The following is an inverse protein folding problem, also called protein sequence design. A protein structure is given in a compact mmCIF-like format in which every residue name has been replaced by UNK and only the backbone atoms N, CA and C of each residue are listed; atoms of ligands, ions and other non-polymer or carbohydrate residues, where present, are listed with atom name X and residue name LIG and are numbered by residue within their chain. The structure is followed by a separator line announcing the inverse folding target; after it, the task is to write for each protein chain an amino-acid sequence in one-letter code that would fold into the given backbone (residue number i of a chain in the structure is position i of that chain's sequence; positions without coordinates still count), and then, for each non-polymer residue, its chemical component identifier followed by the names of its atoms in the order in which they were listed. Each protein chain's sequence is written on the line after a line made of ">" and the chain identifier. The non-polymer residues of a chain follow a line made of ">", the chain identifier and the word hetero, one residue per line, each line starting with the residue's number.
data_IF_516788080960
#
_entry.id   IF_516788080960
#
_cell.length_a   1.000
_cell.length_b   1.000
_cell.length_c   1.000
_cell.angle_alpha   90.00
_cell.angle_beta   90.00
_cell.angle_gamma   90.00
#
_symmetry.space_group_name_H-M   'P 1'
#
loop_
_entity.id
_entity.type
_entity.pdbx_description
1 polymer ?
2 polymer ?
3 non-polymer ?
4 water ?
#
loop_
_entity_poly.entity_id
_entity_poly.type
_entity_poly.pdbx_seq_one_letter_code
_entity_poly.pdbx_strand_id
2 'polydeoxyribonucleotide' '(DT)(DC)(DA)(DA)(DA)(DA)(DC)(DG)(DT)(DC)(DG)(DT)(DA)(DC)(DG)(DA)(DC)(DG)(DT)(DT)(DT)(DT)(DG)(DA)' ?
#
# COMPACT_ATOMS: atom_id res chain seq x y z
N UNK A 1 25.48 -3.76 11.69
CA UNK A 1 24.42 -3.61 10.70
C UNK A 1 23.84 -4.96 10.25
N UNK A 2 22.55 -5.16 10.51
CA UNK A 2 21.89 -6.43 10.27
C UNK A 2 21.47 -6.64 8.81
N UNK A 3 21.57 -7.88 8.34
CA UNK A 3 21.07 -8.25 7.01
C UNK A 3 19.61 -8.73 7.07
N UNK A 4 18.79 -8.24 6.15
CA UNK A 4 17.37 -8.58 6.14
C UNK A 4 17.07 -9.68 5.12
N UNK A 5 16.08 -10.51 5.41
CA UNK A 5 15.67 -11.57 4.50
C UNK A 5 15.08 -10.99 3.21
N UNK A 6 15.60 -11.44 2.07
CA UNK A 6 15.20 -10.91 0.77
C UNK A 6 13.69 -10.95 0.51
N UNK A 7 13.04 -12.01 0.97
CA UNK A 7 11.59 -12.15 0.76
C UNK A 7 10.84 -11.15 1.61
N UNK A 8 11.35 -10.91 2.81
CA UNK A 8 10.79 -9.90 3.69
C UNK A 8 10.90 -8.52 3.04
N UNK A 9 12.01 -8.28 2.34
CA UNK A 9 12.21 -7.02 1.63
C UNK A 9 11.26 -6.88 0.44
N UNK A 10 11.16 -7.92 -0.39
CA UNK A 10 10.25 -7.88 -1.53
C UNK A 10 8.85 -7.50 -1.10
N UNK A 11 8.37 -8.13 -0.03
CA UNK A 11 7.04 -7.84 0.49
C UNK A 11 6.95 -6.43 1.06
N UNK A 12 7.82 -6.15 2.02
CA UNK A 12 7.85 -4.86 2.68
C UNK A 12 7.96 -3.74 1.66
N UNK A 13 8.65 -3.99 0.56
CA UNK A 13 8.85 -2.98 -0.46
C UNK A 13 7.51 -2.60 -1.09
N UNK A 14 6.80 -3.60 -1.60
CA UNK A 14 5.51 -3.35 -2.20
C UNK A 14 4.59 -2.67 -1.21
N UNK A 15 4.66 -3.09 0.05
CA UNK A 15 3.79 -2.52 1.05
C UNK A 15 4.16 -1.08 1.38
N UNK A 16 5.46 -0.79 1.38
CA UNK A 16 5.92 0.57 1.59
C UNK A 16 5.54 1.43 0.40
N UNK A 17 5.72 0.89 -0.80
CA UNK A 17 5.29 1.58 -2.01
C UNK A 17 3.81 1.90 -1.87
N UNK A 18 3.10 1.07 -1.10
CA UNK A 18 1.67 1.20 -0.91
C UNK A 18 1.26 2.15 0.19
N UNK A 19 1.65 1.88 1.43
CA UNK A 19 1.24 2.70 2.57
C UNK A 19 2.38 3.49 3.21
N UNK A 20 3.55 3.46 2.60
CA UNK A 20 4.74 4.04 3.21
C UNK A 20 5.06 5.47 2.79
N UNK A 21 5.99 6.08 3.51
CA UNK A 21 6.44 7.42 3.16
C UNK A 21 7.93 7.60 3.43
N UNK A 22 8.63 8.07 2.41
CA UNK A 22 10.02 8.47 2.55
C UNK A 22 10.07 10.00 2.55
N UNK A 23 10.48 10.56 3.67
CA UNK A 23 10.27 11.98 3.94
C UNK A 23 11.55 12.67 4.37
N UNK A 24 11.80 13.84 3.78
CA UNK A 24 12.90 14.70 4.20
C UNK A 24 12.33 16.09 4.45
N UNK A 25 12.87 16.78 5.45
CA UNK A 25 12.33 18.08 5.82
C UNK A 25 13.41 19.03 6.29
N UNK A 26 13.18 20.31 6.05
CA UNK A 26 14.02 21.38 6.59
C UNK A 26 13.26 22.06 7.71
N UNK A 27 13.36 21.50 8.92
CA UNK A 27 12.60 22.01 10.06
C UNK A 27 13.31 23.20 10.70
N UNK A 28 12.67 24.38 10.64
CA UNK A 28 13.24 25.60 11.21
C UNK A 28 13.55 25.42 12.70
N UNK A 29 14.72 25.87 13.13
CA UNK A 29 15.12 25.72 14.52
C UNK A 29 16.30 26.60 14.87
N UNK A 30 16.09 27.55 15.79
CA UNK A 30 17.08 28.57 16.09
C UNK A 30 18.33 28.06 16.80
N UNK A 31 18.30 26.82 17.26
CA UNK A 31 19.45 26.28 17.98
C UNK A 31 20.50 25.66 17.05
N UNK A 32 20.26 25.72 15.74
CA UNK A 32 21.22 25.21 14.77
C UNK A 32 22.02 26.35 14.14
N UNK A 33 23.26 26.06 13.75
CA UNK A 33 24.14 27.05 13.12
C UNK A 33 23.44 27.72 11.95
N UNK A 34 22.77 26.92 11.14
CA UNK A 34 22.07 27.45 9.96
C UNK A 34 20.58 27.60 10.22
N UNK A 35 20.22 27.69 11.50
CA UNK A 35 18.86 27.98 11.93
C UNK A 35 17.84 26.97 11.41
N UNK A 36 18.34 25.91 10.80
CA UNK A 36 17.48 24.82 10.32
C UNK A 36 18.09 23.48 10.67
N UNK A 37 17.24 22.47 10.80
CA UNK A 37 17.69 21.09 10.96
C UNK A 37 17.30 20.27 9.75
N UNK A 38 18.19 19.37 9.32
CA UNK A 38 17.85 18.40 8.29
C UNK A 38 17.31 17.13 8.93
N UNK A 39 16.08 16.77 8.58
CA UNK A 39 15.41 15.65 9.22
C UNK A 39 14.99 14.58 8.21
N UNK A 40 15.34 13.34 8.50
CA UNK A 40 14.93 12.22 7.66
C UNK A 40 13.94 11.33 8.41
N UNK A 41 12.98 10.76 7.68
CA UNK A 41 12.01 9.88 8.30
C UNK A 41 11.53 8.80 7.34
N UNK A 42 11.55 7.55 7.80
CA UNK A 42 10.87 6.46 7.12
C UNK A 42 9.65 6.08 7.94
N UNK A 43 8.49 6.06 7.31
CA UNK A 43 7.26 5.75 8.04
C UNK A 43 6.30 4.89 7.24
N UNK A 44 5.61 4.01 7.97
CA UNK A 44 4.54 3.19 7.41
C UNK A 44 3.26 3.43 8.21
N UNK A 45 2.22 3.92 7.54
CA UNK A 45 0.98 4.32 8.20
C UNK A 45 -0.09 3.23 8.14
N UNK A 46 -0.74 2.96 9.26
CA UNK A 46 -1.82 1.97 9.28
C UNK A 46 -2.87 2.27 10.35
N UNK A 47 -4.14 2.11 9.99
CA UNK A 47 -5.25 2.22 10.92
C UNK A 47 -4.91 1.47 12.22
N UNK A 48 -5.23 2.07 13.35
CA UNK A 48 -4.81 1.52 14.64
C UNK A 48 -5.35 0.11 14.91
N UNK A 49 -6.48 -0.24 14.31
CA UNK A 49 -7.01 -1.60 14.42
C UNK A 49 -5.97 -2.63 14.00
N UNK A 50 -5.12 -2.26 13.05
CA UNK A 50 -4.12 -3.18 12.51
C UNK A 50 -2.70 -2.90 13.01
N UNK A 51 -2.57 -2.13 14.09
CA UNK A 51 -1.24 -1.72 14.54
C UNK A 51 -0.35 -2.89 14.91
N UNK A 52 -0.94 -4.07 15.08
CA UNK A 52 -0.16 -5.27 15.35
C UNK A 52 0.82 -5.51 14.20
N UNK A 53 0.46 -5.01 13.03
CA UNK A 53 1.27 -5.18 11.84
C UNK A 53 2.51 -4.31 11.89
N UNK A 54 2.37 -3.10 12.45
CA UNK A 54 3.51 -2.21 12.59
C UNK A 54 4.44 -2.70 13.71
N UNK A 55 3.86 -3.16 14.82
CA UNK A 55 4.66 -3.73 15.90
C UNK A 55 5.53 -4.85 15.37
N UNK A 56 4.97 -5.63 14.46
CA UNK A 56 5.71 -6.68 13.77
C UNK A 56 6.94 -6.09 13.08
N UNK A 57 6.74 -4.99 12.33
CA UNK A 57 7.85 -4.32 11.66
C UNK A 57 9.00 -3.94 12.60
N UNK A 58 8.65 -3.40 13.76
CA UNK A 58 9.65 -3.05 14.75
C UNK A 58 10.47 -4.27 15.15
N UNK A 59 9.85 -5.45 15.11
CA UNK A 59 10.53 -6.68 15.52
C UNK A 59 11.37 -7.24 14.38
N UNK A 60 10.80 -7.21 13.17
CA UNK A 60 11.47 -7.73 12.00
C UNK A 60 12.69 -6.86 11.65
N UNK A 61 12.53 -5.55 11.77
CA UNK A 61 13.59 -4.60 11.39
C UNK A 61 14.52 -4.32 12.57
N UNK A 62 14.02 -4.54 13.78
CA UNK A 62 14.84 -4.47 14.97
C UNK A 62 15.25 -3.07 15.37
N UNK A 63 14.56 -2.08 14.84
CA UNK A 63 14.85 -0.68 15.17
C UNK A 63 13.73 0.24 14.71
N UNK A 64 13.38 1.20 15.56
CA UNK A 64 12.25 2.06 15.30
C UNK A 64 11.19 1.85 16.37
N UNK A 65 10.02 2.42 16.16
CA UNK A 65 8.93 2.25 17.11
C UNK A 65 7.62 2.62 16.46
N UNK A 66 6.52 2.24 17.09
CA UNK A 66 5.19 2.59 16.60
C UNK A 66 4.59 3.67 17.48
N UNK A 67 3.79 4.53 16.88
CA UNK A 67 3.09 5.57 17.64
C UNK A 67 1.65 5.71 17.19
N UNK A 68 0.74 5.65 18.15
CA UNK A 68 -0.69 5.76 17.91
C UNK A 68 -1.16 7.18 18.20
N UNK A 69 -1.82 7.79 17.22
CA UNK A 69 -2.36 9.13 17.40
C UNK A 69 -3.86 9.17 17.12
N UNK A 70 -4.56 8.13 17.55
CA UNK A 70 -6.00 8.08 17.39
C UNK A 70 -6.48 7.00 16.44
N UNK A 71 -6.86 7.41 15.23
CA UNK A 71 -7.37 6.48 14.24
C UNK A 71 -6.26 5.71 13.52
N UNK A 72 -5.07 6.31 13.42
CA UNK A 72 -3.96 5.66 12.76
C UNK A 72 -2.69 5.62 13.62
N UNK A 73 -1.79 4.71 13.25
CA UNK A 73 -0.51 4.57 13.93
C UNK A 73 0.58 4.60 12.85
N UNK A 74 1.77 5.03 13.24
CA UNK A 74 2.88 5.07 12.29
C UNK A 74 4.08 4.26 12.79
N UNK A 75 4.70 3.52 11.88
CA UNK A 75 6.02 3.01 12.18
C UNK A 75 6.98 4.14 11.90
N UNK A 76 7.98 4.32 12.75
CA UNK A 76 8.88 5.45 12.63
C UNK A 76 10.34 5.03 12.73
N UNK A 77 11.11 5.36 11.70
CA UNK A 77 12.55 5.15 11.71
C UNK A 77 13.24 6.46 11.36
N UNK A 78 13.98 7.01 12.33
CA UNK A 78 14.63 8.31 12.15
C UNK A 78 16.11 8.29 12.47
N UNK A 79 16.55 7.31 13.24
CA UNK A 79 17.97 7.17 13.54
C UNK A 79 18.77 7.07 12.25
N UNK A 80 19.55 8.10 11.95
CA UNK A 80 20.31 8.21 10.70
C UNK A 80 21.05 6.93 10.23
N UNK A 81 21.71 6.24 11.15
CA UNK A 81 22.53 5.09 10.78
C UNK A 81 21.73 3.84 10.36
N UNK A 82 20.90 3.31 11.27
CA UNK A 82 20.11 2.13 10.89
C UNK A 82 19.22 2.40 9.68
N UNK A 83 18.81 3.66 9.52
CA UNK A 83 18.05 4.10 8.37
C UNK A 83 18.83 3.91 7.08
N UNK A 84 20.13 4.15 7.14
CA UNK A 84 20.98 3.96 5.97
C UNK A 84 21.08 2.47 5.66
N UNK A 85 21.39 1.68 6.68
CA UNK A 85 21.45 0.23 6.54
C UNK A 85 20.18 -0.37 5.97
N UNK A 86 19.03 0.18 6.38
CA UNK A 86 17.73 -0.31 5.95
C UNK A 86 17.36 0.07 4.51
N UNK A 87 17.37 1.37 4.23
CA UNK A 87 17.11 1.84 2.87
C UNK A 87 18.09 1.26 1.85
N UNK A 88 19.35 1.16 2.23
CA UNK A 88 20.37 0.56 1.38
C UNK A 88 19.90 -0.79 0.85
N UNK A 89 19.41 -1.63 1.75
CA UNK A 89 18.97 -2.96 1.40
C UNK A 89 17.65 -2.95 0.66
N UNK A 90 16.71 -2.11 1.12
CA UNK A 90 15.35 -2.09 0.59
C UNK A 90 15.22 -1.42 -0.77
N UNK A 91 16.09 -0.45 -1.04
CA UNK A 91 15.98 0.39 -2.23
C UNK A 91 15.87 -0.33 -3.58
N UNK A 92 16.63 -1.41 -3.78
CA UNK A 92 16.58 -2.16 -5.05
C UNK A 92 15.18 -2.65 -5.45
N UNK A 93 14.33 -2.91 -4.46
CA UNK A 93 13.03 -3.52 -4.75
C UNK A 93 11.89 -2.51 -4.89
N UNK A 94 12.11 -1.28 -4.45
CA UNK A 94 11.10 -0.23 -4.60
C UNK A 94 10.86 0.07 -6.07
N UNK A 95 9.61 0.35 -6.42
CA UNK A 95 9.28 0.72 -7.80
C UNK A 95 8.63 2.09 -7.90
N UNK A 96 8.04 2.55 -6.79
CA UNK A 96 7.37 3.84 -6.79
C UNK A 96 8.12 4.89 -5.98
N UNK A 97 8.97 4.45 -5.06
CA UNK A 97 9.68 5.37 -4.17
C UNK A 97 11.19 5.13 -4.15
N UNK A 98 11.71 4.46 -5.15
CA UNK A 98 13.14 4.16 -5.19
C UNK A 98 13.99 5.44 -5.28
N UNK A 99 13.51 6.43 -6.03
CA UNK A 99 14.24 7.68 -6.20
C UNK A 99 14.35 8.47 -4.89
N UNK A 100 13.25 8.55 -4.16
CA UNK A 100 13.26 9.22 -2.86
C UNK A 100 14.21 8.49 -1.92
N UNK A 101 14.22 7.16 -2.00
CA UNK A 101 15.08 6.35 -1.16
C UNK A 101 16.54 6.71 -1.37
N UNK A 102 16.98 6.68 -2.63
CA UNK A 102 18.37 7.02 -2.96
C UNK A 102 18.74 8.47 -2.63
N UNK A 103 17.83 9.40 -2.94
CA UNK A 103 18.02 10.80 -2.57
C UNK A 103 18.31 10.95 -1.08
N UNK A 104 17.65 10.12 -0.28
CA UNK A 104 17.88 10.11 1.16
C UNK A 104 19.27 9.52 1.50
N UNK A 105 19.59 8.37 0.92
CA UNK A 105 20.91 7.77 1.08
C UNK A 105 22.02 8.77 0.75
N UNK A 106 21.86 9.49 -0.36
CA UNK A 106 22.83 10.50 -0.74
C UNK A 106 22.85 11.64 0.28
N UNK A 107 21.68 12.13 0.68
CA UNK A 107 21.62 13.21 1.67
C UNK A 107 22.33 12.82 2.96
N UNK A 108 22.14 11.58 3.40
CA UNK A 108 22.71 11.13 4.66
C UNK A 108 24.23 11.14 4.65
N UNK A 109 24.82 10.72 3.54
CA UNK A 109 26.27 10.67 3.40
C UNK A 109 26.88 12.07 3.41
N UNK A 110 26.15 13.04 2.87
CA UNK A 110 26.63 14.41 2.79
C UNK A 110 26.33 15.20 4.06
N UNK A 111 25.60 14.59 4.98
CA UNK A 111 25.14 15.30 6.17
C UNK A 111 26.29 15.88 6.99
N UNK A 112 27.29 15.07 7.32
CA UNK A 112 28.43 15.59 8.09
C UNK A 112 29.15 16.69 7.33
N UNK A 113 29.25 16.53 6.02
CA UNK A 113 29.90 17.54 5.17
C UNK A 113 29.06 18.81 5.05
N UNK A 114 27.73 18.65 5.00
CA UNK A 114 26.83 19.78 4.78
C UNK A 114 26.82 20.78 5.93
N UNK A 115 27.28 20.36 7.11
CA UNK A 115 27.25 21.23 8.28
C UNK A 115 28.51 22.08 8.40
N UNK A 116 29.22 22.25 7.29
CA UNK A 116 30.46 23.03 7.30
C UNK A 116 30.32 24.27 6.43
N UNK A 117 30.23 24.07 5.12
CA UNK A 117 29.98 25.15 4.19
C UNK A 117 28.48 25.44 4.15
N UNK A 118 28.08 26.71 4.28
CA UNK A 118 26.67 27.06 4.15
C UNK A 118 26.20 26.88 2.71
N UNK A 119 27.15 26.77 1.79
CA UNK A 119 26.84 26.50 0.38
C UNK A 119 26.45 25.03 0.18
N UNK A 120 27.31 24.13 0.64
CA UNK A 120 27.05 22.70 0.54
C UNK A 120 25.82 22.30 1.36
N UNK A 121 25.53 23.07 2.41
CA UNK A 121 24.31 22.85 3.17
C UNK A 121 23.10 23.17 2.30
N UNK A 122 23.18 24.29 1.59
CA UNK A 122 22.11 24.72 0.71
C UNK A 122 21.90 23.77 -0.46
N UNK A 123 22.99 23.18 -0.96
CA UNK A 123 22.88 22.22 -2.04
C UNK A 123 22.06 21.00 -1.60
N UNK A 124 22.35 20.52 -0.40
CA UNK A 124 21.64 19.37 0.14
C UNK A 124 20.14 19.67 0.27
N UNK A 125 19.80 20.90 0.63
CA UNK A 125 18.41 21.30 0.76
C UNK A 125 17.66 21.23 -0.56
N UNK A 126 18.39 21.39 -1.66
CA UNK A 126 17.79 21.27 -2.98
C UNK A 126 17.56 19.79 -3.28
N UNK A 127 18.28 18.93 -2.59
CA UNK A 127 18.05 17.49 -2.69
C UNK A 127 16.74 17.14 -1.99
N UNK A 128 16.48 17.80 -0.87
CA UNK A 128 15.23 17.62 -0.15
C UNK A 128 14.06 18.07 -1.02
N UNK A 129 14.25 19.18 -1.74
CA UNK A 129 13.24 19.66 -2.67
C UNK A 129 12.88 18.58 -3.69
N UNK A 130 13.89 17.84 -4.13
CA UNK A 130 13.70 16.80 -5.14
C UNK A 130 12.86 15.66 -4.59
N UNK A 131 13.02 15.37 -3.31
CA UNK A 131 12.22 14.34 -2.65
C UNK A 131 10.77 14.78 -2.51
N UNK A 132 10.57 15.99 -1.99
CA UNK A 132 9.22 16.53 -1.83
C UNK A 132 8.49 16.57 -3.17
N UNK A 133 9.24 16.75 -4.25
CA UNK A 133 8.68 16.85 -5.59
C UNK A 133 8.22 15.49 -6.12
N UNK A 134 8.97 14.45 -5.77
CA UNK A 134 8.61 13.08 -6.14
C UNK A 134 7.43 12.57 -5.30
N UNK A 135 7.23 13.17 -4.14
CA UNK A 135 6.11 12.78 -3.28
C UNK A 135 4.80 13.49 -3.66
N UNK A 136 3.70 13.06 -3.06
CA UNK A 136 2.42 13.76 -3.25
C UNK A 136 2.31 14.91 -2.26
N UNK A 137 3.24 15.85 -2.39
CA UNK A 137 3.37 16.95 -1.43
C UNK A 137 2.21 17.94 -1.54
N UNK A 138 1.64 18.35 -0.41
CA UNK A 138 0.53 19.29 -0.42
C UNK A 138 0.64 20.43 0.62
N UNK A 139 1.27 20.15 1.76
CA UNK A 139 1.30 21.13 2.85
C UNK A 139 2.72 21.54 3.24
N UNK A 140 3.59 21.75 2.25
CA UNK A 140 4.99 22.04 2.51
C UNK A 140 5.23 23.54 2.61
N UNK A 141 5.91 23.96 3.66
CA UNK A 141 6.13 25.38 3.92
C UNK A 141 7.59 25.81 3.73
N UNK A 142 8.52 25.11 4.40
CA UNK A 142 9.93 25.49 4.36
C UNK A 142 10.70 24.73 3.26
N UNK A 143 11.27 25.49 2.32
CA UNK A 143 12.06 24.90 1.23
C UNK A 143 13.49 25.44 1.21
N UNK A 144 14.23 25.12 0.15
CA UNK A 144 15.62 25.56 0.00
C UNK A 144 15.72 27.08 -0.11
N UNK A 145 14.73 27.70 -0.73
CA UNK A 145 14.72 29.15 -0.90
C UNK A 145 14.49 29.88 0.42
N UNK A 146 13.86 29.18 1.36
CA UNK A 146 13.73 29.70 2.71
C UNK A 146 15.11 29.78 3.34
N UNK A 147 15.84 28.67 3.26
CA UNK A 147 17.18 28.58 3.80
C UNK A 147 18.09 29.64 3.16
N UNK A 148 17.89 29.88 1.86
CA UNK A 148 18.68 30.84 1.12
C UNK A 148 18.46 32.27 1.64
N UNK A 149 17.21 32.64 1.84
CA UNK A 149 16.85 33.96 2.35
C UNK A 149 17.40 34.19 3.75
N UNK A 150 17.31 33.16 4.58
CA UNK A 150 17.78 33.24 5.96
C UNK A 150 19.30 33.28 6.07
N UNK A 151 19.99 32.52 5.22
CA UNK A 151 21.43 32.51 5.22
C UNK A 151 22.02 33.90 4.98
N UNK A 152 21.17 34.84 4.58
CA UNK A 152 21.60 36.22 4.40
C UNK A 152 21.07 37.12 5.51
N UNK B 1 -4.10 -19.64 -17.59
CA UNK B 1 -3.54 -20.52 -16.57
C UNK B 1 -2.03 -20.33 -16.39
N UNK B 2 -1.59 -19.08 -16.52
CA UNK B 2 -0.18 -18.74 -16.41
C UNK B 2 0.32 -19.00 -14.99
N UNK B 3 1.64 -19.17 -14.85
CA UNK B 3 2.28 -19.33 -13.55
C UNK B 3 3.09 -18.08 -13.23
N UNK B 4 2.94 -17.56 -12.01
CA UNK B 4 3.52 -16.27 -11.65
C UNK B 4 4.84 -16.34 -10.90
N UNK B 5 5.77 -15.46 -11.27
CA UNK B 5 7.05 -15.33 -10.58
C UNK B 5 6.87 -15.03 -9.11
N UNK B 6 7.57 -15.79 -8.27
CA UNK B 6 7.50 -15.60 -6.83
C UNK B 6 7.93 -14.18 -6.43
N UNK B 7 8.98 -13.67 -7.07
CA UNK B 7 9.44 -12.32 -6.79
C UNK B 7 8.36 -11.30 -7.08
N UNK B 8 7.55 -11.59 -8.09
CA UNK B 8 6.46 -10.71 -8.49
C UNK B 8 5.29 -10.79 -7.51
N UNK B 9 4.99 -12.00 -7.04
CA UNK B 9 3.88 -12.19 -6.11
C UNK B 9 4.20 -11.62 -4.73
N UNK B 10 5.44 -11.81 -4.27
CA UNK B 10 5.84 -11.27 -2.98
C UNK B 10 5.65 -9.76 -2.94
N UNK B 11 6.17 -9.08 -3.96
CA UNK B 11 6.09 -7.63 -4.02
C UNK B 11 4.64 -7.18 -4.09
N UNK B 12 3.88 -7.83 -4.95
CA UNK B 12 2.47 -7.48 -5.15
C UNK B 12 1.64 -7.72 -3.90
N UNK B 13 1.91 -8.83 -3.22
CA UNK B 13 1.18 -9.14 -2.00
C UNK B 13 1.25 -7.93 -1.08
N UNK B 14 2.46 -7.44 -0.86
CA UNK B 14 2.67 -6.26 -0.03
C UNK B 14 1.95 -5.05 -0.58
N UNK B 15 2.04 -4.84 -1.89
CA UNK B 15 1.37 -3.71 -2.50
C UNK B 15 -0.16 -3.80 -2.36
N UNK B 16 -0.70 -5.00 -2.45
CA UNK B 16 -2.13 -5.19 -2.33
C UNK B 16 -2.61 -4.97 -0.89
N UNK B 17 -1.91 -5.57 0.07
CA UNK B 17 -2.21 -5.31 1.48
C UNK B 17 -2.18 -3.80 1.76
N UNK B 18 -1.51 -3.05 0.88
CA UNK B 18 -1.45 -1.61 1.00
C UNK B 18 -2.55 -0.88 0.26
N UNK B 19 -2.51 -0.90 -1.07
CA UNK B 19 -3.46 -0.14 -1.87
C UNK B 19 -4.52 -1.02 -2.53
N UNK B 20 -4.58 -2.28 -2.14
CA UNK B 20 -5.45 -3.23 -2.78
C UNK B 20 -6.79 -3.43 -2.08
N UNK B 21 -7.71 -4.06 -2.78
CA UNK B 21 -9.01 -4.35 -2.23
C UNK B 21 -9.57 -5.62 -2.85
N UNK B 22 -9.86 -6.60 -1.99
CA UNK B 22 -10.58 -7.79 -2.41
C UNK B 22 -12.04 -7.64 -2.00
N UNK B 23 -12.90 -7.48 -2.99
CA UNK B 23 -14.28 -7.04 -2.77
C UNK B 23 -15.29 -8.11 -3.16
N UNK B 24 -16.33 -8.28 -2.34
CA UNK B 24 -17.41 -9.21 -2.63
C UNK B 24 -18.78 -8.55 -2.47
N UNK B 25 -19.61 -8.61 -3.51
CA UNK B 25 -20.89 -7.93 -3.46
C UNK B 25 -22.07 -8.77 -3.89
N UNK B 26 -23.23 -8.48 -3.29
CA UNK B 26 -24.50 -9.00 -3.75
C UNK B 26 -25.25 -7.85 -4.40
N UNK B 27 -25.30 -7.83 -5.72
CA UNK B 27 -25.84 -6.69 -6.45
C UNK B 27 -27.30 -6.90 -6.85
N UNK B 28 -28.21 -6.09 -6.28
CA UNK B 28 -29.65 -6.21 -6.60
C UNK B 28 -29.90 -6.01 -8.08
N UNK B 29 -30.44 -7.03 -8.72
CA UNK B 29 -30.63 -7.03 -10.16
C UNK B 29 -31.79 -7.96 -10.56
N UNK B 30 -32.88 -7.36 -11.04
CA UNK B 30 -34.14 -8.10 -11.28
C UNK B 30 -34.09 -9.07 -12.45
N UNK B 31 -32.93 -9.20 -13.09
CA UNK B 31 -32.82 -10.11 -14.22
C UNK B 31 -32.24 -11.45 -13.76
N UNK B 32 -31.81 -11.51 -12.52
CA UNK B 32 -31.26 -12.74 -11.97
C UNK B 32 -32.35 -13.54 -11.27
N UNK B 33 -32.25 -14.86 -11.35
CA UNK B 33 -33.21 -15.78 -10.73
C UNK B 33 -33.51 -15.38 -9.28
N UNK B 34 -32.47 -15.19 -8.49
CA UNK B 34 -32.65 -14.75 -7.11
C UNK B 34 -32.59 -13.23 -7.00
N UNK B 35 -32.76 -12.56 -8.14
CA UNK B 35 -32.87 -11.11 -8.16
C UNK B 35 -31.61 -10.42 -7.68
N UNK B 36 -30.53 -11.19 -7.53
CA UNK B 36 -29.24 -10.64 -7.11
C UNK B 36 -28.10 -11.31 -7.83
N UNK B 37 -27.04 -10.54 -8.10
CA UNK B 37 -25.83 -11.08 -8.69
C UNK B 37 -24.73 -11.20 -7.66
N UNK B 38 -24.03 -12.32 -7.67
CA UNK B 38 -22.82 -12.44 -6.86
C UNK B 38 -21.64 -11.87 -7.64
N UNK B 39 -21.11 -10.75 -7.17
CA UNK B 39 -20.03 -10.08 -7.87
C UNK B 39 -18.73 -10.11 -7.07
N UNK B 40 -17.64 -10.42 -7.75
CA UNK B 40 -16.32 -10.48 -7.13
C UNK B 40 -15.33 -9.60 -7.90
N UNK B 41 -14.70 -8.68 -7.20
CA UNK B 41 -13.73 -7.79 -7.83
C UNK B 41 -12.42 -7.70 -7.06
N UNK B 42 -11.33 -8.05 -7.73
CA UNK B 42 -10.00 -7.73 -7.24
C UNK B 42 -9.55 -6.42 -7.90
N UNK B 43 -9.09 -5.48 -7.09
CA UNK B 43 -8.75 -4.16 -7.61
C UNK B 43 -7.62 -3.45 -6.87
N UNK B 44 -6.86 -2.65 -7.62
CA UNK B 44 -5.82 -1.81 -7.05
C UNK B 44 -6.03 -0.36 -7.48
N UNK B 45 -5.96 0.56 -6.51
CA UNK B 45 -6.29 1.96 -6.74
C UNK B 45 -5.01 2.75 -6.72
N UNK B 46 -4.93 3.78 -7.56
CA UNK B 46 -3.73 4.61 -7.61
C UNK B 46 -4.03 5.98 -8.23
N UNK B 47 -3.36 7.01 -7.75
CA UNK B 47 -3.44 8.33 -8.37
C UNK B 47 -3.08 8.22 -9.84
N UNK B 48 -3.86 8.90 -10.70
CA UNK B 48 -3.74 8.72 -12.14
C UNK B 48 -2.36 9.05 -12.72
N UNK B 49 -1.59 9.90 -12.05
CA UNK B 49 -0.27 10.22 -12.57
C UNK B 49 0.66 8.99 -12.52
N UNK B 50 0.40 8.09 -11.58
CA UNK B 50 1.13 6.82 -11.53
C UNK B 50 0.31 5.72 -12.19
N UNK B 51 -0.53 6.12 -13.13
CA UNK B 51 -1.39 5.18 -13.85
C UNK B 51 -0.57 4.08 -14.54
N UNK B 52 0.65 4.43 -14.96
CA UNK B 52 1.53 3.48 -15.64
C UNK B 52 1.82 2.25 -14.79
N UNK B 53 1.70 2.41 -13.47
CA UNK B 53 1.91 1.30 -12.54
C UNK B 53 0.84 0.23 -12.76
N UNK B 54 -0.41 0.63 -12.62
CA UNK B 54 -1.54 -0.24 -12.91
C UNK B 54 -1.46 -0.79 -14.34
N UNK B 55 -1.09 0.07 -15.28
CA UNK B 55 -1.00 -0.35 -16.68
C UNK B 55 -0.02 -1.50 -16.85
N UNK B 56 1.18 -1.34 -16.28
CA UNK B 56 2.19 -2.37 -16.27
C UNK B 56 1.66 -3.66 -15.65
N UNK B 57 0.89 -3.52 -14.57
CA UNK B 57 0.27 -4.67 -13.91
C UNK B 57 -0.48 -5.52 -14.92
N UNK B 58 -1.41 -4.88 -15.64
CA UNK B 58 -2.22 -5.56 -16.64
C UNK B 58 -1.36 -6.42 -17.56
N UNK B 59 -0.17 -5.92 -17.89
CA UNK B 59 0.72 -6.65 -18.78
C UNK B 59 1.32 -7.85 -18.08
N UNK B 60 1.65 -7.70 -16.80
CA UNK B 60 2.31 -8.77 -16.06
C UNK B 60 1.37 -9.81 -15.44
N UNK B 61 0.16 -9.40 -15.09
CA UNK B 61 -0.85 -10.34 -14.61
C UNK B 61 -1.47 -11.08 -15.79
N UNK B 62 -1.60 -10.40 -16.91
CA UNK B 62 -2.07 -11.02 -18.13
C UNK B 62 -3.53 -10.76 -18.46
N UNK B 63 -4.32 -10.48 -17.44
CA UNK B 63 -5.74 -10.16 -17.63
C UNK B 63 -6.13 -8.91 -16.86
N UNK B 64 -7.42 -8.60 -16.89
CA UNK B 64 -7.94 -7.42 -16.23
C UNK B 64 -7.70 -6.19 -17.10
N UNK B 65 -7.95 -5.01 -16.54
CA UNK B 65 -7.81 -3.78 -17.29
C UNK B 65 -7.74 -2.61 -16.31
N UNK B 66 -7.36 -1.44 -16.81
CA UNK B 66 -7.33 -0.22 -15.99
C UNK B 66 -8.34 0.79 -16.49
N UNK B 67 -9.01 1.49 -15.57
CA UNK B 67 -9.94 2.54 -15.97
C UNK B 67 -9.66 3.82 -15.21
N UNK B 68 -9.63 4.94 -15.94
CA UNK B 68 -9.42 6.24 -15.35
C UNK B 68 -10.73 6.73 -14.75
N UNK B 69 -10.67 7.29 -13.55
CA UNK B 69 -11.87 7.75 -12.86
C UNK B 69 -11.68 9.17 -12.36
N UNK B 70 -11.34 10.07 -13.27
CA UNK B 70 -11.06 11.45 -12.90
C UNK B 70 -9.65 11.62 -12.35
N UNK B 71 -9.52 11.60 -11.03
CA UNK B 71 -8.23 11.88 -10.39
C UNK B 71 -7.47 10.62 -9.93
N UNK B 72 -8.16 9.49 -9.86
CA UNK B 72 -7.51 8.23 -9.53
C UNK B 72 -7.88 7.15 -10.54
N UNK B 73 -7.04 6.11 -10.62
CA UNK B 73 -7.28 5.03 -11.56
C UNK B 73 -7.41 3.69 -10.82
N UNK B 74 -7.98 2.70 -11.50
CA UNK B 74 -8.12 1.37 -10.94
C UNK B 74 -7.74 0.22 -11.86
N UNK B 75 -6.99 -0.73 -11.33
CA UNK B 75 -6.83 -2.00 -12.02
C UNK B 75 -7.92 -2.90 -11.51
N UNK B 76 -8.73 -3.45 -12.42
CA UNK B 76 -9.81 -4.34 -12.04
C UNK B 76 -9.62 -5.74 -12.62
N UNK B 77 -9.88 -6.74 -11.79
CA UNK B 77 -9.93 -8.11 -12.24
C UNK B 77 -11.23 -8.73 -11.74
N UNK B 78 -12.10 -9.10 -12.68
CA UNK B 78 -13.43 -9.63 -12.35
C UNK B 78 -13.69 -11.00 -12.98
N UNK B 79 -13.09 -11.26 -14.14
CA UNK B 79 -13.23 -12.56 -14.79
C UNK B 79 -13.03 -13.68 -13.77
N UNK B 80 -14.07 -14.46 -13.55
CA UNK B 80 -14.09 -15.48 -12.49
C UNK B 80 -12.96 -16.53 -12.54
N UNK B 81 -12.61 -17.02 -13.73
CA UNK B 81 -11.60 -18.09 -13.82
C UNK B 81 -10.16 -17.60 -13.61
N UNK B 82 -9.78 -16.47 -14.24
CA UNK B 82 -8.45 -15.90 -14.01
C UNK B 82 -8.29 -15.41 -12.58
N UNK B 83 -9.35 -14.82 -12.04
CA UNK B 83 -9.36 -14.30 -10.69
C UNK B 83 -9.02 -15.42 -9.73
N UNK B 84 -9.51 -16.61 -10.03
CA UNK B 84 -9.28 -17.76 -9.16
C UNK B 84 -7.83 -18.20 -9.24
N UNK B 85 -7.35 -18.37 -10.46
CA UNK B 85 -5.96 -18.78 -10.69
C UNK B 85 -4.98 -17.77 -10.07
N UNK B 86 -5.29 -16.49 -10.21
CA UNK B 86 -4.42 -15.44 -9.70
C UNK B 86 -4.42 -15.39 -8.18
N UNK B 87 -5.60 -15.42 -7.57
CA UNK B 87 -5.71 -15.35 -6.12
C UNK B 87 -5.19 -16.61 -5.46
N UNK B 88 -5.27 -17.74 -6.14
CA UNK B 88 -4.73 -18.98 -5.61
C UNK B 88 -3.22 -18.89 -5.36
N UNK B 89 -2.52 -18.18 -6.22
CA UNK B 89 -1.06 -18.06 -6.11
C UNK B 89 -0.61 -16.85 -5.26
N UNK B 90 -1.50 -15.88 -5.06
CA UNK B 90 -1.15 -14.69 -4.30
C UNK B 90 -1.58 -14.80 -2.85
N UNK B 91 -2.44 -15.76 -2.57
CA UNK B 91 -2.96 -15.93 -1.22
C UNK B 91 -1.87 -16.23 -0.18
N UNK B 92 -0.93 -17.12 -0.49
CA UNK B 92 0.06 -17.52 0.53
C UNK B 92 0.98 -16.38 0.99
N UNK B 93 1.05 -15.28 0.25
CA UNK B 93 1.95 -14.18 0.58
C UNK B 93 1.25 -13.02 1.29
N UNK B 94 -0.05 -12.88 1.07
CA UNK B 94 -0.84 -11.84 1.71
C UNK B 94 -0.77 -11.94 3.23
N UNK B 95 -0.77 -10.79 3.90
CA UNK B 95 -0.78 -10.74 5.35
C UNK B 95 -2.03 -10.04 5.91
N UNK B 96 -2.51 -9.02 5.21
CA UNK B 96 -3.67 -8.27 5.69
C UNK B 96 -4.99 -8.68 5.02
N UNK B 97 -4.92 -9.28 3.85
CA UNK B 97 -6.12 -9.66 3.10
C UNK B 97 -6.13 -11.13 2.67
N UNK B 98 -5.50 -11.99 3.46
CA UNK B 98 -5.44 -13.41 3.13
C UNK B 98 -6.78 -14.12 3.38
N UNK B 99 -7.41 -13.82 4.51
CA UNK B 99 -8.69 -14.43 4.82
C UNK B 99 -9.71 -14.12 3.73
N UNK B 100 -9.86 -12.85 3.39
CA UNK B 100 -10.83 -12.45 2.38
C UNK B 100 -10.47 -13.01 1.01
N UNK B 101 -9.19 -13.25 0.79
CA UNK B 101 -8.75 -13.93 -0.43
C UNK B 101 -9.24 -15.38 -0.43
N UNK B 102 -9.09 -16.07 0.70
CA UNK B 102 -9.51 -17.46 0.79
C UNK B 102 -11.01 -17.61 0.61
N UNK B 103 -11.77 -16.71 1.23
CA UNK B 103 -13.23 -16.71 1.10
C UNK B 103 -13.64 -16.48 -0.34
N UNK B 104 -13.01 -15.53 -0.99
CA UNK B 104 -13.35 -15.22 -2.37
C UNK B 104 -13.25 -16.48 -3.26
N UNK B 105 -12.12 -17.16 -3.22
CA UNK B 105 -11.94 -18.31 -4.09
C UNK B 105 -12.69 -19.54 -3.58
N UNK B 106 -13.21 -19.45 -2.37
CA UNK B 106 -14.10 -20.49 -1.85
C UNK B 106 -15.50 -20.26 -2.42
N UNK B 107 -15.84 -18.99 -2.61
CA UNK B 107 -17.09 -18.64 -3.25
C UNK B 107 -17.08 -19.14 -4.69
N UNK B 108 -16.05 -18.73 -5.44
CA UNK B 108 -15.95 -19.05 -6.86
C UNK B 108 -16.12 -20.54 -7.14
N UNK B 109 -15.88 -21.37 -6.13
CA UNK B 109 -16.04 -22.80 -6.28
C UNK B 109 -17.48 -23.24 -6.03
N UNK B 110 -18.18 -22.53 -5.15
CA UNK B 110 -19.56 -22.85 -4.84
C UNK B 110 -20.56 -22.17 -5.76
N UNK B 111 -20.06 -21.25 -6.59
CA UNK B 111 -20.91 -20.51 -7.52
C UNK B 111 -21.80 -21.41 -8.38
N UNK B 112 -21.21 -22.43 -9.01
CA UNK B 112 -22.01 -23.30 -9.89
C UNK B 112 -23.19 -23.94 -9.19
N UNK B 113 -23.01 -24.36 -7.94
CA UNK B 113 -24.08 -25.05 -7.23
C UNK B 113 -24.94 -24.08 -6.42
N UNK B 114 -24.50 -22.82 -6.35
CA UNK B 114 -25.22 -21.80 -5.59
C UNK B 114 -26.39 -21.22 -6.39
N UNK B 115 -26.43 -21.53 -7.68
CA UNK B 115 -27.46 -20.99 -8.55
C UNK B 115 -28.67 -21.91 -8.63
N UNK B 116 -28.60 -23.02 -7.91
CA UNK B 116 -29.68 -23.99 -7.90
C UNK B 116 -30.55 -23.85 -6.64
N UNK B 117 -29.93 -24.02 -5.48
CA UNK B 117 -30.66 -23.96 -4.22
C UNK B 117 -30.46 -22.63 -3.50
N UNK B 118 -31.56 -21.93 -3.22
CA UNK B 118 -31.54 -20.69 -2.44
C UNK B 118 -30.84 -20.88 -1.10
N UNK B 119 -31.03 -22.03 -0.46
CA UNK B 119 -30.35 -22.32 0.79
C UNK B 119 -28.84 -22.37 0.58
N UNK B 120 -28.43 -22.82 -0.60
CA UNK B 120 -27.01 -22.87 -0.96
C UNK B 120 -26.54 -21.50 -1.43
N UNK B 121 -27.47 -20.76 -2.03
CA UNK B 121 -27.18 -19.39 -2.49
C UNK B 121 -27.19 -18.41 -1.32
N UNK B 122 -28.08 -18.61 -0.36
CA UNK B 122 -28.15 -17.74 0.80
C UNK B 122 -26.97 -17.98 1.73
N UNK B 123 -26.45 -19.21 1.71
CA UNK B 123 -25.28 -19.56 2.50
C UNK B 123 -24.08 -18.80 1.93
N UNK B 124 -23.91 -18.89 0.62
CA UNK B 124 -22.81 -18.21 -0.03
C UNK B 124 -22.86 -16.71 0.24
N UNK B 125 -24.06 -16.17 0.39
CA UNK B 125 -24.22 -14.76 0.67
C UNK B 125 -23.69 -14.37 2.05
N UNK B 126 -23.58 -15.34 2.94
CA UNK B 126 -23.04 -15.06 4.27
C UNK B 126 -21.52 -15.13 4.24
N UNK B 127 -20.98 -15.81 3.23
CA UNK B 127 -19.54 -15.74 2.99
C UNK B 127 -19.20 -14.33 2.50
N UNK B 128 -20.06 -13.79 1.64
CA UNK B 128 -19.88 -12.42 1.17
C UNK B 128 -19.97 -11.44 2.33
N UNK B 129 -20.72 -11.79 3.37
CA UNK B 129 -20.80 -10.98 4.57
C UNK B 129 -19.50 -11.01 5.35
N UNK B 130 -18.84 -12.16 5.32
CA UNK B 130 -17.58 -12.33 6.05
C UNK B 130 -16.48 -11.44 5.47
N UNK B 131 -16.41 -11.39 4.14
CA UNK B 131 -15.45 -10.51 3.48
C UNK B 131 -15.72 -9.04 3.82
N UNK B 132 -16.98 -8.62 3.71
CA UNK B 132 -17.34 -7.25 4.06
C UNK B 132 -16.93 -6.93 5.49
N UNK B 133 -17.01 -7.94 6.36
CA UNK B 133 -16.67 -7.75 7.77
C UNK B 133 -15.17 -7.65 7.99
N UNK B 134 -14.39 -8.40 7.22
CA UNK B 134 -12.93 -8.31 7.32
C UNK B 134 -12.42 -6.97 6.79
N UNK B 135 -12.98 -6.52 5.67
CA UNK B 135 -12.56 -5.26 5.08
C UNK B 135 -12.97 -4.07 5.94
N UNK B 136 -12.59 -2.87 5.50
CA UNK B 136 -13.00 -1.64 6.17
C UNK B 136 -14.28 -1.12 5.52
N UNK B 137 -15.35 -1.89 5.68
CA UNK B 137 -16.64 -1.58 5.08
C UNK B 137 -17.19 -0.30 5.69
N UNK B 138 -17.91 0.50 4.91
CA UNK B 138 -18.44 1.77 5.38
C UNK B 138 -19.75 2.18 4.71
N UNK B 139 -20.08 1.55 3.59
CA UNK B 139 -21.26 1.94 2.82
C UNK B 139 -22.04 0.74 2.29
N UNK B 140 -21.95 -0.37 3.00
CA UNK B 140 -22.56 -1.63 2.56
C UNK B 140 -24.07 -1.60 2.73
N UNK B 141 -24.80 -1.84 1.65
CA UNK B 141 -26.26 -1.69 1.65
C UNK B 141 -26.98 -3.03 1.49
N UNK B 142 -26.46 -3.90 0.63
CA UNK B 142 -27.09 -5.18 0.36
C UNK B 142 -26.34 -6.33 1.02
N UNK B 143 -27.01 -7.02 1.94
CA UNK B 143 -26.40 -8.14 2.65
C UNK B 143 -27.26 -9.39 2.53
N UNK B 144 -26.72 -10.51 3.01
CA UNK B 144 -27.44 -11.78 2.95
C UNK B 144 -28.82 -11.67 3.58
N UNK B 145 -28.96 -10.81 4.59
CA UNK B 145 -30.26 -10.60 5.21
C UNK B 145 -31.25 -10.01 4.21
N UNK B 146 -30.79 -9.02 3.44
CA UNK B 146 -31.61 -8.41 2.41
C UNK B 146 -32.04 -9.44 1.36
N UNK B 147 -31.11 -10.32 1.01
CA UNK B 147 -31.38 -11.39 0.07
C UNK B 147 -32.34 -12.41 0.68
N UNK B 148 -32.24 -12.58 2.01
CA UNK B 148 -33.08 -13.53 2.73
C UNK B 148 -34.56 -13.16 2.60
N UNK B 149 -34.87 -11.91 2.95
CA UNK B 149 -36.23 -11.38 2.79
C UNK B 149 -36.72 -11.51 1.35
N UNK B 150 -36.01 -10.88 0.42
CA UNK B 150 -36.37 -10.92 -1.00
C UNK B 150 -36.66 -12.34 -1.49
N UNK B 151 -36.00 -13.32 -0.89
CA UNK B 151 -36.33 -14.72 -1.16
C UNK B 151 -37.49 -15.17 -0.26
N UNK B 152 -38.66 -14.59 -0.48
CA UNK B 152 -39.87 -14.94 0.27
C UNK B 152 -41.10 -14.59 -0.56
#
# INVERSE_FOLDING_TARGET
>A
NTKYNKEFLLYLAGFVDGDGSIIAQIKPNQSYKFKHQLSLTFQVTQKTQRRWFLDKLVDEIGVGYVRDRGSVSNYILSEIKPLHNFLTQLQPFLKLKQKQANLVLKIIEQLPSAKESPDKFLEVCTWVDQIAALNDSKTRKTTSETVRAVLD
>B
NTKYNKEFLLYLAGFVDGDGSIIAQIKPNQSYKFKHQLSLTFQVTQKTQRRWFLDKLVDEIGVGYVRDRGSVSNYILSEIKPLHNFLTQLQPFLKLKQKQANLVLKIIEQLPSAKESPDKFLEVCTWVDQIAALNDSKTRKTTSETVRAVLD
#
